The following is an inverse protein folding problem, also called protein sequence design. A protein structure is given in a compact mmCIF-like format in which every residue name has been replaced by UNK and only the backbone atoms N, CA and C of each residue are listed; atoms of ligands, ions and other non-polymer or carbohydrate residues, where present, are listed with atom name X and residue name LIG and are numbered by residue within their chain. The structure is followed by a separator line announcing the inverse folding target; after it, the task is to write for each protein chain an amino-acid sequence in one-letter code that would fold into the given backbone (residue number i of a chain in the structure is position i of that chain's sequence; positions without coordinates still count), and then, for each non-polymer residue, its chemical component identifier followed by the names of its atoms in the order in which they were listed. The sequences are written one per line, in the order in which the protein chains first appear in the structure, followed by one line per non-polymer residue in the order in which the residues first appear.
data_IF_410417574872
#
_entry.id   IF_410417574872
#
_cell.length_a   1.000
_cell.length_b   1.000
_cell.length_c   1.000
_cell.angle_alpha   90.00
_cell.angle_beta   90.00
_cell.angle_gamma   90.00
#
_symmetry.space_group_name_H-M   'P 1'
#
loop_
_entity.id
_entity.type
_entity.pdbx_description
1 polymer ?
#
# COMPACT_ATOMS: atom_id res chain seq x y z
N UNK A 1 12.44 13.52 -43.14
CA UNK A 1 12.71 13.50 -41.53
C UNK A 1 12.26 14.49 -40.53
N UNK A 2 11.56 14.52 -39.52
CA UNK A 2 10.90 15.30 -38.82
C UNK A 2 9.48 14.89 -38.16
N UNK A 3 8.75 13.56 -38.89
CA UNK A 3 7.96 12.86 -38.17
C UNK A 3 8.06 12.45 -36.81
N UNK A 4 9.11 11.56 -36.44
CA UNK A 4 10.08 10.99 -35.26
C UNK A 4 10.22 11.98 -34.17
N UNK A 5 10.16 13.61 -34.43
CA UNK A 5 10.40 14.31 -33.54
C UNK A 5 8.90 14.96 -32.55
N UNK A 6 8.35 14.87 -33.81
CA UNK A 6 6.50 15.01 -32.97
C UNK A 6 6.23 13.77 -32.23
N UNK A 7 6.50 12.56 -32.78
CA UNK A 7 5.94 11.47 -31.43
C UNK A 7 6.56 11.23 -30.53
N UNK A 8 7.73 11.55 -30.32
CA UNK A 8 8.65 11.78 -29.22
C UNK A 8 8.19 12.84 -28.43
N UNK A 9 7.73 13.86 -28.80
CA UNK A 9 7.34 14.73 -28.07
C UNK A 9 5.43 14.78 -27.65
N UNK A 10 4.77 13.96 -28.49
CA UNK A 10 3.55 14.01 -27.82
C UNK A 10 3.56 12.74 -26.92
N UNK A 11 4.45 11.19 -27.03
CA UNK A 11 4.31 10.65 -26.36
C UNK A 11 5.01 11.24 -24.47
N UNK A 12 5.87 12.16 -24.80
CA UNK A 12 6.86 12.82 -23.46
C UNK A 12 5.56 13.53 -22.72
N UNK A 13 5.08 13.84 -23.34
CA UNK A 13 3.51 14.86 -22.76
C UNK A 13 2.64 14.31 -22.71
N UNK A 14 2.05 13.04 -23.11
CA UNK A 14 1.23 11.89 -22.25
C UNK A 14 1.35 11.66 -21.48
N UNK A 15 2.62 10.85 -21.46
CA UNK A 15 3.38 10.74 -20.00
C UNK A 15 3.46 11.18 -18.91
N UNK A 16 3.53 12.58 -19.15
CA UNK A 16 3.68 13.89 -18.14
C UNK A 16 2.55 13.69 -17.75
N UNK A 17 1.05 13.49 -18.55
CA UNK A 17 -0.48 13.88 -18.01
C UNK A 17 -0.51 12.70 -17.29
N UNK A 18 -0.23 11.19 -17.53
CA UNK A 18 -0.73 10.51 -16.91
C UNK A 18 -0.19 10.32 -15.63
N UNK A 19 0.89 10.91 -15.18
CA UNK A 19 2.03 10.84 -14.22
C UNK A 19 1.00 11.71 -13.12
N UNK A 20 0.58 13.14 -13.81
CA UNK A 20 0.02 14.13 -13.17
C UNK A 20 -1.27 13.38 -12.43
N UNK A 21 -2.02 12.72 -13.26
CA UNK A 21 -3.16 12.28 -12.69
C UNK A 21 -3.17 11.26 -11.76
N UNK A 22 -2.07 10.05 -12.07
CA UNK A 22 -1.70 9.64 -10.99
C UNK A 22 -1.65 9.73 -9.54
N UNK A 23 -0.77 10.96 -9.72
CA UNK A 23 -0.28 11.88 -8.31
C UNK A 23 -1.34 12.27 -7.66
N UNK A 24 -2.48 13.01 -8.77
CA UNK A 24 -3.55 13.55 -7.80
C UNK A 24 -4.36 12.65 -7.18
N UNK A 25 -4.85 11.97 -8.19
CA UNK A 25 -5.61 10.36 -6.92
C UNK A 25 -4.74 9.56 -5.97
N UNK A 26 -3.47 9.59 -6.49
CA UNK A 26 -2.82 9.50 -5.00
C UNK A 26 -2.98 10.20 -3.62
N UNK A 27 -2.51 11.56 -3.96
CA UNK A 27 -2.79 12.83 -3.18
C UNK A 27 -4.17 12.80 -2.60
N UNK A 28 -5.25 12.45 -3.36
CA UNK A 28 -6.20 12.67 -2.69
C UNK A 28 -6.75 11.49 -1.80
N UNK A 29 -6.09 10.21 -2.12
CA UNK A 29 -6.58 9.00 -0.93
C UNK A 29 -5.34 8.87 0.21
N UNK A 30 -4.71 9.81 0.07
CA UNK A 30 -3.71 10.30 1.01
C UNK A 30 -4.45 11.14 2.80
N UNK A 31 -5.33 12.20 1.36
CA UNK A 31 -6.04 12.95 2.38
C UNK A 31 -7.31 12.40 2.53
N UNK A 32 -8.46 11.63 2.37
CA UNK A 32 -9.11 10.78 2.92
C UNK A 32 -8.57 10.09 3.69
N UNK A 33 -7.60 9.18 3.81
CA UNK A 33 -7.14 8.28 4.56
C UNK A 33 -6.97 9.36 5.81
N UNK A 34 -5.99 10.70 5.80
CA UNK A 34 -5.98 11.68 6.89
C UNK A 34 -7.18 11.92 7.62
N UNK A 35 -8.10 12.26 6.57
CA UNK A 35 -9.80 12.42 7.08
C UNK A 35 -10.28 11.68 8.08
N UNK A 36 -9.97 10.62 7.38
CA UNK A 36 -10.58 9.19 8.19
C UNK A 36 -10.29 8.98 9.53
N UNK A 37 -8.53 9.18 9.72
CA UNK A 37 -7.72 8.96 10.89
C UNK A 37 -8.25 10.03 11.70
N UNK A 38 -7.99 11.61 11.62
CA UNK A 38 -8.56 12.55 12.33
C UNK A 38 -9.82 11.91 13.28
N UNK A 39 -10.78 11.22 12.34
CA UNK A 39 -12.27 11.22 12.79
C UNK A 39 -12.12 9.78 13.42
N UNK A 40 -11.48 8.68 13.43
CA UNK A 40 -11.51 7.84 14.46
C UNK A 40 -10.79 7.93 15.40
N UNK A 41 -9.53 8.75 15.31
CA UNK A 41 -8.33 8.90 16.41
C UNK A 41 -9.19 10.29 16.70
N UNK A 42 -10.30 11.14 17.10
CA UNK A 42 -10.52 12.24 17.22
C UNK A 42 -10.21 12.63 18.79
N UNK A 43 -9.99 11.81 19.25
CA UNK A 43 -10.27 11.25 21.42
C UNK A 43 -8.29 11.38 21.49
N UNK A 44 -7.17 11.55 20.54
CA UNK A 44 -5.83 11.19 21.20
C UNK A 44 -5.78 12.57 20.89
N UNK A 45 -5.33 13.23 22.70
CA UNK A 45 -4.80 13.89 22.56
C UNK A 45 -2.66 14.48 21.89
N UNK A 46 -2.66 15.71 21.46
CA UNK A 46 -1.29 15.73 20.81
C UNK A 46 -1.59 15.62 19.24
N UNK A 47 -2.73 15.98 18.54
CA UNK A 47 -3.40 16.56 17.26
C UNK A 47 -2.94 15.55 16.05
N UNK A 48 -2.16 16.12 14.91
CA UNK A 48 -1.88 15.54 13.63
C UNK A 48 -0.67 14.60 13.91
N UNK A 49 0.22 14.31 15.00
CA UNK A 49 1.41 14.07 15.07
C UNK A 49 1.03 12.82 15.75
N UNK A 50 0.48 12.58 17.01
CA UNK A 50 -0.54 11.43 17.39
C UNK A 50 -1.44 10.59 16.63
N UNK A 51 -2.36 11.64 16.21
CA UNK A 51 -3.04 10.32 15.14
C UNK A 51 -2.06 9.59 13.96
N UNK A 52 -1.27 10.58 13.34
CA UNK A 52 -0.02 9.69 12.61
C UNK A 52 0.52 8.59 12.88
N UNK A 53 1.38 8.82 14.57
CA UNK A 53 1.62 7.79 14.96
C UNK A 53 1.02 6.71 15.21
N UNK A 54 -0.46 6.97 15.76
CA UNK A 54 -1.97 5.90 16.40
C UNK A 54 -2.09 4.91 14.62
N UNK A 55 -2.05 5.92 13.56
CA UNK A 55 -2.42 5.09 12.48
C UNK A 55 -1.55 4.10 12.10
N UNK A 56 -0.02 4.49 12.54
CA UNK A 56 1.58 3.91 12.10
C UNK A 56 1.36 2.61 12.63
N UNK A 57 0.95 2.31 14.31
CA UNK A 57 1.05 1.72 15.37
C UNK A 57 -0.54 0.53 14.09
N UNK A 58 -1.97 1.09 13.73
CA UNK A 58 -3.07 0.47 13.73
C UNK A 58 -2.83 -0.16 12.08
N UNK A 59 -1.77 0.45 11.64
CA UNK A 59 -1.69 -0.32 9.98
C UNK A 59 -1.11 -1.64 9.76
N UNK A 60 -0.27 -2.15 10.91
CA UNK A 60 -0.31 -3.64 10.86
C UNK A 60 -1.28 -4.54 11.41
N UNK A 61 -1.62 -3.79 11.88
CA UNK A 61 -2.85 -4.61 12.32
C UNK A 61 -4.27 -4.68 11.71
N UNK A 62 -4.64 -3.71 10.78
CA UNK A 62 -5.94 -3.51 9.83
C UNK A 62 -5.22 -4.84 8.51
N UNK A 63 -3.72 -4.71 8.23
CA UNK A 63 -3.20 -5.43 7.20
C UNK A 63 -3.68 -7.31 7.81
N UNK A 64 -3.25 -7.54 8.67
CA UNK A 64 -2.63 -8.81 9.84
C UNK A 64 -4.00 -9.40 9.56
N UNK A 65 -5.36 -8.55 9.82
CA UNK A 65 -6.33 -8.95 10.47
C UNK A 65 -7.32 -9.09 9.12
N UNK A 66 -7.21 -8.77 8.10
CA UNK A 66 -7.50 -8.95 7.11
C UNK A 66 -7.25 -10.37 6.17
N UNK A 67 -5.70 -10.53 6.05
CA UNK A 67 -4.78 -11.98 5.95
C UNK A 67 -5.68 -12.61 7.03
N UNK A 68 -5.38 -12.47 8.17
CA UNK A 68 -6.24 -13.40 9.13
C UNK A 68 -7.49 -13.97 8.52
N UNK A 69 -8.18 -13.18 8.28
CA UNK A 69 -9.87 -13.54 8.05
C UNK A 69 -9.78 -14.35 6.94
N UNK A 70 -8.91 -14.10 5.95
CA UNK A 70 -8.82 -15.01 4.93
C UNK A 70 -8.26 -16.40 4.89
N UNK A 71 -7.59 -16.66 6.19
CA UNK A 71 -7.16 -17.96 6.40
C UNK A 71 -8.18 -18.82 7.13
N UNK A 72 -8.73 -18.01 8.19
CA UNK A 72 -10.10 -18.33 8.71
C UNK A 72 -11.17 -18.91 8.38
N UNK A 73 -11.25 -18.34 6.89
CA UNK A 73 -12.82 -18.55 6.14
C UNK A 73 -12.51 -19.69 6.16
N UNK A 74 -14.04 -20.54 6.01
CA UNK A 74 -13.70 -22.06 5.23
C UNK A 74 -13.18 -22.14 3.93
N UNK A 75 -12.51 -23.15 3.40
CA UNK A 75 -12.58 -23.62 1.92
C UNK A 75 -13.31 -22.96 0.90
N UNK A 76 -13.51 -22.46 0.25
CA UNK A 76 -14.65 -21.99 -1.23
C UNK A 76 -15.84 -20.89 -0.43
N UNK A 77 -15.28 -20.59 0.65
CA UNK A 77 -15.95 -19.18 1.03
C UNK A 77 -15.58 -18.07 0.78
N UNK A 78 -16.71 -17.46 -0.77
CA UNK A 78 -16.44 -16.39 -1.50
C UNK A 78 -15.77 -15.03 -0.56
N UNK A 79 -16.09 -14.77 0.62
CA UNK A 79 -15.19 -13.71 1.32
C UNK A 79 -13.59 -14.11 0.90
N UNK A 80 -13.18 -15.17 0.59
CA UNK A 80 -11.60 -15.58 0.58
C UNK A 80 -11.42 -15.01 -0.92
N UNK A 81 -12.56 -14.76 -2.10
CA UNK A 81 -12.24 -14.47 -3.40
C UNK A 81 -11.89 -13.16 -3.03
N UNK A 82 -12.86 -12.38 -2.34
CA UNK A 82 -13.21 -10.83 -2.05
C UNK A 82 -11.82 -10.07 -1.11
N UNK A 83 -11.68 -11.04 -0.94
CA UNK A 83 -10.27 -10.82 0.13
C UNK A 83 -9.09 -10.58 -0.53
N UNK A 84 -8.70 -11.67 -1.40
CA UNK A 84 -8.14 -11.63 -2.50
C UNK A 84 -7.68 -10.89 -3.51
N UNK A 85 -9.17 -10.36 -4.15
CA UNK A 85 -9.23 -9.14 -4.66
C UNK A 85 -8.98 -8.03 -3.99
N UNK A 86 -9.40 -7.63 -2.88
CA UNK A 86 -9.07 -6.68 -2.56
C UNK A 86 -7.01 -6.61 -2.81
N UNK A 87 -6.91 -7.57 -1.82
CA UNK A 87 -5.00 -7.54 -1.67
C UNK A 87 -4.67 -7.79 -3.08
N UNK A 88 -4.81 -7.99 -4.27
CA UNK A 88 -4.48 -7.63 -5.32
C UNK A 88 -4.68 -6.54 -5.75
N UNK A 89 -5.29 -5.87 -5.51
CA UNK A 89 -5.85 -4.12 -5.82
C UNK A 89 -4.74 -3.19 -5.45
N UNK A 90 -4.76 -3.98 -4.08
CA UNK A 90 -3.66 -2.88 -2.97
C UNK A 90 -2.07 -2.85 -3.30
N UNK A 91 -1.79 -4.54 -3.38
CA UNK A 91 -0.38 -4.70 -4.31
C UNK A 91 -0.39 -4.00 -5.26
N UNK A 92 -1.71 -3.58 -6.16
CA UNK A 92 -1.48 -3.17 -7.34
C UNK A 92 -1.12 -1.63 -7.37
N UNK A 93 -2.14 -1.25 -6.57
CA UNK A 93 -1.68 0.33 -5.69
C UNK A 93 -0.35 0.39 -4.95
N UNK A 94 0.18 -0.34 -4.55
CA UNK A 94 1.92 -0.20 -4.09
C UNK A 94 2.54 -0.11 -5.19
N UNK A 95 2.30 -0.97 -5.88
CA UNK A 95 3.58 -0.92 -7.18
C UNK A 95 3.39 0.26 -7.98
N UNK A 96 2.20 0.61 -8.05
CA UNK A 96 1.84 1.89 -9.08
C UNK A 96 2.71 3.14 -7.95
N UNK A 97 2.29 3.30 -6.44
CA UNK A 97 1.85 5.03 -5.88
C UNK A 97 3.06 4.60 -4.79
N UNK A 98 3.67 3.64 -4.44
CA UNK A 98 4.12 3.18 -3.03
C UNK A 98 3.07 2.72 -2.32
N UNK A 99 3.02 2.47 -0.76
CA UNK A 99 2.24 2.67 0.17
C UNK A 99 1.50 3.68 0.74
N UNK A 100 0.13 4.14 0.21
CA UNK A 100 -0.74 5.27 0.55
C UNK A 100 -0.85 5.32 2.21
N UNK A 101 -0.90 4.28 2.44
CA UNK A 101 -0.58 4.64 3.93
C UNK A 101 -0.24 5.23 5.18
N UNK A 102 1.30 4.82 4.77
CA UNK A 102 2.58 5.64 5.18
C UNK A 102 2.73 7.00 4.32
N UNK A 103 2.53 7.05 3.26
CA UNK A 103 2.31 8.61 2.95
C UNK A 103 1.84 8.95 3.55
N UNK A 104 0.66 8.86 4.18
CA UNK A 104 -0.35 9.56 4.94
C UNK A 104 0.39 9.69 6.58
N UNK A 105 1.05 8.38 7.03
CA UNK A 105 1.28 8.72 8.26
C UNK A 105 2.65 9.58 8.07
N UNK A 106 3.59 9.86 7.11
CA UNK A 106 4.24 10.71 7.33
C UNK A 106 3.95 11.95 6.99
N UNK A 107 2.91 12.42 5.97
CA UNK A 107 2.11 14.01 6.17
C UNK A 107 1.92 14.75 7.59
N UNK A 108 1.04 12.89 8.24
CA UNK A 108 0.72 13.58 9.53
C UNK A 108 1.69 14.00 11.17
N UNK A 109 2.72 12.95 10.80
CA UNK A 109 3.82 12.92 11.81
C UNK A 109 4.95 13.91 11.36
N UNK A 110 5.00 14.72 10.24
CA UNK A 110 6.18 15.34 9.52
C UNK A 110 7.21 14.26 9.64
N UNK A 111 7.49 12.83 10.41
CA UNK A 111 8.34 11.68 10.39
C UNK A 111 8.31 10.72 8.65
N UNK A 112 9.72 10.82 8.43
CA UNK A 112 10.11 10.33 7.30
C UNK A 112 10.31 8.18 7.73
N UNK A 113 10.34 8.17 8.74
CA UNK A 113 10.15 6.77 9.53
C UNK A 113 9.24 5.87 8.65
N UNK A 114 8.61 4.53 8.67
CA UNK A 114 8.02 3.66 8.25
C UNK A 114 7.44 2.47 9.09
N UNK A 115 6.75 2.17 9.05
CA UNK A 115 6.53 0.40 9.64
C UNK A 115 7.45 -0.33 9.55
N UNK A 116 8.18 -0.34 8.04
CA UNK A 116 9.26 -1.56 7.47
C UNK A 116 10.36 -0.87 8.56
N UNK A 117 10.86 -0.01 8.84
CA UNK A 117 12.15 0.62 9.51
C UNK A 117 12.83 -0.07 10.62
N UNK A 118 11.74 -0.39 11.69
CA UNK A 118 12.14 -1.33 12.97
C UNK A 118 12.75 -3.03 12.16
N UNK A 119 11.90 -3.55 11.05
CA UNK A 119 12.36 -4.52 10.65
C UNK A 119 13.83 -4.71 9.51
N UNK A 120 13.30 -3.78 9.34
CA UNK A 120 14.99 -3.52 8.54
C UNK A 120 16.20 -2.67 9.08
N UNK A 121 16.20 -2.19 10.13
CA UNK A 121 17.50 -2.20 11.14
C UNK A 121 17.80 -3.48 12.21
N UNK A 122 16.54 -4.51 12.51
CA UNK A 122 16.72 -5.72 13.16
C UNK A 122 17.21 -6.46 11.58
N UNK A 123 17.41 -6.71 10.75
CA UNK A 123 18.19 -7.17 9.59
C UNK A 123 19.45 -6.48 9.57
N UNK A 124 19.70 -5.15 10.16
CA UNK A 124 21.12 -4.65 9.80
C UNK A 124 21.00 -4.44 7.87
N UNK A 125 20.07 -4.02 7.90
CA UNK A 125 19.92 -3.34 6.34
C UNK A 125 20.07 -1.78 6.26
N UNK A 126 20.57 -1.21 5.18
CA UNK A 126 20.52 0.40 5.07
C UNK A 126 18.93 0.51 4.88
N UNK A 127 18.63 1.72 5.84
CA UNK A 127 17.45 2.21 5.89
C UNK A 127 17.31 3.60 5.01
N UNK A 128 17.02 3.50 3.60
CA UNK A 128 16.97 3.72 3.04
C UNK A 128 15.66 3.76 1.77
N UNK A 129 14.91 4.82 1.02
CA UNK A 129 13.72 4.70 0.57
C UNK A 129 13.66 4.07 -0.86
N UNK A 130 14.52 3.17 -0.92
CA UNK A 130 14.68 1.92 -2.32
C UNK A 130 14.25 0.77 -1.39
N UNK A 131 15.23 0.56 -0.42
CA UNK A 131 14.92 -0.64 0.31
C UNK A 131 13.71 -0.69 1.28
N UNK A 132 13.41 0.38 1.54
CA UNK A 132 11.44 0.35 2.43
C UNK A 132 10.87 -0.37 1.18
N UNK A 133 10.85 0.46 0.43
CA UNK A 133 9.70 0.43 -1.08
C UNK A 133 10.36 -1.20 -1.42
N UNK A 134 11.12 -1.73 -1.63
CA UNK A 134 11.48 -3.40 -2.18
C UNK A 134 11.25 -4.09 -0.78
N UNK A 135 11.14 -3.80 -0.03
CA UNK A 135 10.99 -4.83 1.44
C UNK A 135 9.23 -4.37 1.67
N UNK A 136 8.58 -3.66 1.09
CA UNK A 136 7.32 -3.29 1.39
C UNK A 136 6.54 -3.96 0.03
N UNK A 137 7.17 -4.08 -0.88
CA UNK A 137 6.82 -4.65 -2.05
C UNK A 137 7.12 -6.62 -2.08
N UNK A 138 7.98 -7.09 -1.66
CA UNK A 138 8.84 -8.25 -1.36
C UNK A 138 7.22 -8.91 -0.57
N UNK A 139 7.25 -8.25 0.50
CA UNK A 139 6.58 -8.77 2.01
C UNK A 139 4.73 -8.94 0.98
N UNK A 140 4.98 -7.70 0.43
CA UNK A 140 3.28 -7.71 0.37
C UNK A 140 2.78 -8.43 -1.45
N UNK A 141 3.94 -8.98 -2.05
CA UNK A 141 3.78 -10.06 -3.10
C UNK A 141 4.43 -11.18 -2.74
N UNK A 142 4.43 -11.39 -1.64
CA UNK A 142 4.40 -12.67 -1.31
C UNK A 142 3.20 -13.10 -0.19
N UNK A 143 2.84 -12.19 0.51
CA UNK A 143 1.69 -12.77 0.92
C UNK A 143 0.55 -12.96 -0.50
N UNK A 144 0.40 -12.10 -1.37
CA UNK A 144 -0.47 -11.99 -2.43
C UNK A 144 -0.32 -13.43 -3.49
N UNK A 145 0.90 -13.90 -3.28
CA UNK A 145 1.14 -15.17 -4.21
C UNK A 145 0.87 -16.46 -3.42
N UNK A 146 0.76 -16.61 -2.12
CA UNK A 146 0.65 -17.20 -0.83
C UNK A 146 -1.11 -17.72 -1.25
N UNK A 147 -2.16 -16.50 -0.96
CA UNK A 147 -2.99 -16.13 -1.56
C UNK A 147 -3.98 -16.89 -2.74
N UNK A 148 -2.79 -16.62 -3.83
CA UNK A 148 -3.29 -16.93 -5.14
C UNK A 148 -3.34 -18.59 -4.96
N UNK A 149 -2.26 -19.22 -4.39
CA UNK A 149 -1.94 -20.42 -4.09
C UNK A 149 -2.64 -21.31 -3.34
N UNK A 150 -3.78 -20.83 -2.25
CA UNK A 150 -4.65 -21.69 -1.28
C UNK A 150 -5.81 -21.59 -2.30
N UNK A 151 -6.13 -20.18 -2.65
CA UNK A 151 -7.21 -20.14 -3.48
C UNK A 151 -7.04 -21.01 -5.27
N UNK A 152 -6.48 -21.45 -5.78
CA UNK A 152 -6.01 -21.97 -6.52
C UNK A 152 -5.97 -23.64 -6.32
N UNK A 153 -5.51 -24.05 -5.07
CA UNK A 153 -5.25 -25.33 -4.35
C UNK A 153 -6.34 -26.30 -4.29
N UNK A 154 -7.47 -24.70 -3.33
CA UNK A 154 -8.88 -25.11 -3.13
C UNK A 154 -9.66 -25.44 -3.91
N UNK A 155 -9.70 -24.69 -5.26
CA UNK A 155 -10.51 -24.75 -6.29
C UNK A 155 -9.93 -25.82 -7.42
N UNK A 156 -8.90 -26.46 -7.56
CA UNK A 156 -8.15 -27.10 -8.69
C UNK A 156 -8.18 -28.71 -7.96
N UNK A 157 -7.88 -28.75 -6.43
CA UNK A 157 -7.22 -30.37 -6.04
C UNK A 157 -8.81 -30.90 -5.83
N UNK A 158 -9.86 -30.74 -6.71
CA UNK A 158 -11.00 -31.70 -7.15
C UNK A 158 -10.78 -32.23 -7.72
#
# INVERSE_FOLDING_TARGET
MDDSQEDIKEEVKKDSKAKRILREIRDGLVAVIIALTRVVFFWLPGGDTAHGQALMALHPMIIGSVISLFFILPPHHPGRLVILAVALVVMATQWLFGCVITRAEQKLTGNTETIVDPFLGLANIAVNRDTRQAATLAVGTAIAVVMVLVVACDTFLR
#
